data_IF_278298420740
#
_entry.id   IF_278298420740
#
_cell.length_a   1.000
_cell.length_b   1.000
_cell.length_c   1.000
_cell.angle_alpha   90.00
_cell.angle_beta   90.00
_cell.angle_gamma   90.00
#
_symmetry.space_group_name_H-M   'P 1'
#
loop_
_entity.id
_entity.type
_entity.pdbx_description
1 polymer ?
#
# COMPACT_ATOMS: atom_id res chain seq x y z
N UNK A 1 9.67 7.23 25.15
CA UNK A 1 7.85 7.40 24.47
C UNK A 1 7.65 6.73 23.13
N UNK A 2 6.90 5.85 22.60
CA UNK A 2 6.79 4.68 21.70
C UNK A 2 7.29 3.42 21.12
N UNK A 3 6.95 3.04 22.83
CA UNK A 3 6.51 1.61 22.31
C UNK A 3 5.33 1.23 21.82
N UNK A 4 5.20 0.01 20.86
CA UNK A 4 4.00 -0.03 20.07
C UNK A 4 4.58 -1.74 19.83
N UNK A 5 3.81 -2.75 20.42
CA UNK A 5 4.13 -3.58 20.25
C UNK A 5 4.31 -4.91 18.66
N UNK A 6 6.00 -5.21 18.49
CA UNK A 6 5.52 -6.07 17.40
C UNK A 6 5.11 -7.46 18.12
N UNK A 7 4.08 -7.58 17.75
CA UNK A 7 3.48 -9.23 17.00
C UNK A 7 3.95 -9.53 16.62
N UNK A 8 5.54 -10.21 16.47
CA UNK A 8 5.80 -11.26 15.51
C UNK A 8 4.72 -12.66 15.45
N UNK A 9 4.23 -12.57 14.33
CA UNK A 9 3.48 -13.97 14.07
C UNK A 9 4.66 -14.80 13.58
N UNK A 10 4.49 -16.11 14.01
CA UNK A 10 5.85 -16.75 13.95
C UNK A 10 5.25 -17.14 12.22
N UNK A 11 6.32 -17.17 11.57
CA UNK A 11 6.68 -18.05 10.40
C UNK A 11 7.53 -17.53 9.73
N UNK A 12 8.77 -18.23 9.49
CA UNK A 12 10.37 -17.46 8.79
C UNK A 12 9.95 -17.72 7.72
N UNK A 13 10.35 -15.86 6.81
CA UNK A 13 11.06 -15.90 5.50
C UNK A 13 11.72 -14.70 5.37
N UNK A 14 12.93 -14.86 5.14
CA UNK A 14 13.46 -13.45 5.32
C UNK A 14 12.58 -12.05 4.72
N UNK A 15 12.61 -11.42 5.88
CA UNK A 15 11.99 -9.79 6.04
C UNK A 15 12.87 -8.86 5.51
N UNK A 16 13.18 -9.12 3.90
CA UNK A 16 13.56 -7.95 3.36
C UNK A 16 12.23 -6.35 3.73
N UNK A 17 13.01 -5.71 4.57
CA UNK A 17 11.59 -4.82 5.03
C UNK A 17 10.97 -4.58 3.70
N UNK A 18 9.60 -4.62 3.45
CA UNK A 18 9.13 -4.50 2.31
C UNK A 18 9.21 -3.33 1.82
N UNK A 19 9.27 -2.21 0.83
CA UNK A 19 9.14 -1.29 0.55
C UNK A 19 7.77 -1.23 0.57
N UNK A 20 7.38 -0.04 1.29
CA UNK A 20 5.79 -0.50 1.84
C UNK A 20 4.51 -0.81 0.78
N UNK A 21 3.55 -2.37 1.03
CA UNK A 21 2.83 -2.17 -0.20
C UNK A 21 2.02 -0.44 -0.65
N UNK A 22 2.04 0.51 -0.49
CA UNK A 22 1.97 1.65 -0.80
C UNK A 22 2.70 2.38 -2.59
N UNK A 23 3.93 1.76 -2.08
CA UNK A 23 4.81 2.06 -3.10
C UNK A 23 4.90 1.52 -4.16
N UNK A 24 4.70 -0.14 -3.86
CA UNK A 24 4.35 -0.87 -4.89
C UNK A 24 3.04 -0.35 -5.81
N UNK A 25 1.84 -0.35 -4.99
CA UNK A 25 0.57 -0.22 -5.63
C UNK A 25 0.76 0.89 -6.44
N UNK A 26 1.16 2.75 -6.38
CA UNK A 26 1.56 3.60 -6.91
C UNK A 26 2.44 3.45 -8.12
N UNK A 27 3.83 2.35 -7.95
CA UNK A 27 4.48 1.51 -9.14
C UNK A 27 3.22 1.22 -10.52
N UNK A 28 2.43 -0.09 -9.58
CA UNK A 28 1.49 -0.50 -10.63
C UNK A 28 0.83 -0.03 -11.44
N UNK A 29 0.05 1.78 -10.79
CA UNK A 29 -0.69 2.63 -11.29
C UNK A 29 0.06 3.38 -12.59
N UNK A 30 1.38 3.58 -12.38
CA UNK A 30 1.98 4.25 -13.09
C UNK A 30 2.46 3.36 -14.12
N UNK A 31 2.81 2.58 -14.18
CA UNK A 31 2.61 1.38 -15.37
C UNK A 31 1.20 1.21 -15.73
N UNK A 32 0.47 1.26 -15.37
CA UNK A 32 -0.90 1.04 -16.01
C UNK A 32 -1.59 2.46 -16.77
N UNK A 33 -0.23 3.79 -16.92
CA UNK A 33 -0.32 5.13 -17.42
C UNK A 33 -1.17 6.06 -16.59
N UNK A 34 -1.65 5.82 -15.44
CA UNK A 34 -1.63 6.72 -14.61
C UNK A 34 -0.98 7.92 -13.88
N UNK A 35 -1.20 9.03 -14.00
CA UNK A 35 -0.28 10.07 -14.09
C UNK A 35 0.05 10.12 -11.99
N UNK A 36 1.49 10.90 -12.43
CA UNK A 36 2.04 10.43 -10.72
C UNK A 36 1.36 10.57 -9.79
N UNK A 37 1.07 12.31 -9.44
CA UNK A 37 -0.01 12.63 -8.53
C UNK A 37 -1.38 11.87 -7.94
N UNK A 38 -1.67 11.94 -9.30
CA UNK A 38 -3.35 10.68 -9.02
C UNK A 38 -3.17 9.36 -8.39
N UNK A 39 -1.70 8.68 -8.81
CA UNK A 39 -1.73 7.25 -8.13
C UNK A 39 -1.29 7.61 -6.69
N UNK A 40 -0.20 8.48 -6.20
CA UNK A 40 -0.08 8.63 -5.45
C UNK A 40 -1.46 8.69 -4.27
N UNK A 41 -2.18 9.99 -4.84
CA UNK A 41 -3.43 10.22 -4.04
C UNK A 41 -4.70 9.39 -3.89
N UNK A 42 -4.43 8.70 -4.80
CA UNK A 42 -5.29 7.53 -4.62
C UNK A 42 -5.37 6.08 -4.31
N UNK A 43 -3.50 5.70 -3.48
CA UNK A 43 -3.05 5.06 -3.15
C UNK A 43 -3.20 5.49 -1.54
N UNK A 44 -2.68 6.57 -1.38
CA UNK A 44 -2.56 7.09 0.36
C UNK A 44 -4.58 6.90 0.44
N UNK A 45 -5.37 7.42 -0.25
CA UNK A 45 -6.31 7.49 0.42
C UNK A 45 -7.13 6.41 0.43
N UNK A 46 -6.63 4.91 -0.13
CA UNK A 46 -6.72 3.64 0.10
C UNK A 46 -5.87 2.85 1.78
N UNK A 47 -4.14 3.54 1.87
CA UNK A 47 -3.87 3.02 2.62
C UNK A 47 -4.69 3.61 3.99
N UNK A 48 -5.15 4.89 3.88
CA UNK A 48 -6.13 5.77 5.29
C UNK A 48 -7.56 4.72 5.53
N UNK A 49 -7.64 4.07 4.47
CA UNK A 49 -9.09 3.33 4.40
C UNK A 49 -8.89 1.97 4.98
N UNK A 50 -8.04 1.59 4.34
CA UNK A 50 -7.95 -0.58 4.73
C UNK A 50 -6.90 -0.31 5.79
N UNK A 51 -6.30 0.49 6.54
CA UNK A 51 -5.33 0.83 7.56
C UNK A 51 -4.27 0.13 8.07
N UNK A 52 -3.46 0.10 8.69
CA UNK A 52 -2.15 -1.12 8.99
C UNK A 52 -2.56 -2.12 8.41
N UNK A 53 -1.72 -2.86 7.94
CA UNK A 53 -1.97 -4.11 7.49
C UNK A 53 -2.44 -4.22 6.31
N UNK A 54 -2.60 -3.74 4.97
CA UNK A 54 -3.45 -3.41 3.91
C UNK A 54 -2.26 -4.00 3.04
N UNK A 55 -3.08 -5.28 2.14
CA UNK A 55 -2.44 -5.88 1.24
C UNK A 55 -2.05 -5.11 -0.10
N UNK A 56 -1.11 -5.56 -0.41
CA UNK A 56 -0.55 -5.20 -2.20
C UNK A 56 -2.05 -4.68 -3.37
N UNK A 57 -2.51 -5.90 -3.00
CA UNK A 57 -3.84 -6.22 -3.84
C UNK A 57 -5.21 -5.23 -3.88
N UNK A 58 -5.30 -5.21 -2.15
CA UNK A 58 -6.30 -4.72 -1.75
C UNK A 58 -6.01 -3.07 -2.05
N UNK A 59 -4.49 -2.75 -1.32
CA UNK A 59 -4.56 -1.04 -2.33
C UNK A 59 -5.04 -0.76 -3.73
N UNK A 60 -4.45 -1.65 -4.65
CA UNK A 60 -4.05 -1.30 -5.71
C UNK A 60 -5.92 -1.16 -6.90
N UNK A 61 -6.59 -2.50 -5.48
CA UNK A 61 -7.76 -2.28 -6.40
C UNK A 61 -8.44 -1.06 -5.34
N UNK A 62 -8.73 -0.68 -4.60
CA UNK A 62 -9.19 0.35 -3.72
C UNK A 62 -8.62 1.81 -4.31
N UNK A 63 -7.13 1.85 -4.89
CA UNK A 63 -6.82 2.70 -5.63
C UNK A 63 -7.70 3.33 -7.12
N UNK A 64 -7.54 1.83 -8.09
CA UNK A 64 -8.56 1.71 -8.84
C UNK A 64 -9.76 2.23 -9.30
N UNK A 65 -10.31 1.92 -8.14
CA UNK A 65 -11.42 2.56 -7.58
C UNK A 65 -11.50 4.24 -7.50
N UNK A 66 -10.82 4.84 -6.90
CA UNK A 66 -10.73 6.11 -6.54
C UNK A 66 -10.01 6.92 -7.87
N UNK A 67 -9.21 6.19 -8.62
CA UNK A 67 -8.43 7.00 -9.66
C UNK A 67 -9.19 6.96 -10.99
N UNK A 68 -10.68 5.82 -10.78
CA UNK A 68 -11.34 5.63 -12.26
C UNK A 68 -12.79 6.70 -12.25
N UNK A 69 -12.70 7.79 -10.75
CA UNK A 69 -13.48 8.48 -10.94
C UNK A 69 -13.38 10.14 -11.08
#
# INVERSE_FOLDING_TARGET
DKTGGIALGSGGSGMVAPVGAGADAVSALLNLGFRPAEASSAVAAAEEELGTGATLDALVRLALRKAAK
#
